data_IF_821931204260
#
_entry.id   IF_821931204260
#
_cell.length_a   1.000
_cell.length_b   1.000
_cell.length_c   1.000
_cell.angle_alpha   90.00
_cell.angle_beta   90.00
_cell.angle_gamma   90.00
#
_symmetry.space_group_name_H-M   'P 1'
#
loop_
_entity.id
_entity.type
_entity.pdbx_description
1 polymer ?
#
# COMPACT_ATOMS: atom_id res chain seq x y z
N UNK A 1 -0.47 -34.55 -15.59
CA UNK A 1 -1.68 -33.82 -16.27
C UNK A 1 -2.99 -33.43 -15.57
N UNK A 2 -3.20 -31.79 -14.80
CA UNK A 2 -3.87 -31.40 -14.34
C UNK A 2 -4.40 -30.40 -15.07
N UNK A 3 -5.73 -30.56 -15.12
CA UNK A 3 -6.67 -29.89 -15.89
C UNK A 3 -7.97 -28.95 -15.21
N UNK A 4 -7.35 -27.70 -14.62
CA UNK A 4 -8.25 -27.20 -13.83
C UNK A 4 -8.87 -26.26 -15.24
N UNK A 5 -10.36 -26.64 -15.73
CA UNK A 5 -11.14 -26.34 -16.42
C UNK A 5 -11.88 -25.21 -15.28
N UNK A 6 -11.42 -23.59 -15.22
CA UNK A 6 -12.29 -22.99 -14.28
C UNK A 6 -12.61 -22.26 -15.51
N UNK A 7 -14.39 -22.08 -15.61
CA UNK A 7 -15.60 -20.98 -16.12
C UNK A 7 -14.75 -19.99 -16.61
N UNK A 8 -14.61 -19.58 -17.51
CA UNK A 8 -13.90 -18.66 -18.78
C UNK A 8 -14.02 -16.86 -17.76
N UNK A 9 -12.94 -16.45 -17.29
CA UNK A 9 -12.92 -15.76 -16.62
C UNK A 9 -13.18 -14.46 -17.88
N UNK A 10 -14.09 -13.17 -18.22
CA UNK A 10 -13.85 -12.83 -19.11
C UNK A 10 -12.94 -11.72 -19.04
N UNK A 11 -12.36 -10.98 -20.02
CA UNK A 11 -11.42 -10.04 -20.06
C UNK A 11 -12.30 -8.70 -19.55
N UNK A 12 -11.83 -7.67 -18.66
CA UNK A 12 -12.58 -6.70 -18.41
C UNK A 12 -11.57 -6.07 -16.93
N UNK A 13 -11.98 -4.34 -17.38
CA UNK A 13 -11.89 -3.75 -15.84
C UNK A 13 -11.87 -4.01 -14.56
N UNK A 14 -11.38 -3.87 -13.83
CA UNK A 14 -11.54 -4.50 -12.49
C UNK A 14 -11.29 -3.16 -11.22
N UNK A 15 -12.15 -3.30 -10.43
CA UNK A 15 -12.13 -2.15 -9.57
C UNK A 15 -10.88 -2.51 -8.74
N UNK A 16 -10.35 -1.22 -7.95
CA UNK A 16 -8.96 -1.01 -6.92
C UNK A 16 -9.71 -2.43 -5.65
N UNK A 17 -11.09 -2.41 -5.04
CA UNK A 17 -11.98 -3.33 -4.12
C UNK A 17 -11.00 -4.87 -4.88
N UNK A 18 -11.67 -4.92 -6.26
CA UNK A 18 -11.75 -6.30 -6.27
C UNK A 18 -10.48 -6.67 -6.16
N UNK A 19 -9.15 -5.85 -6.53
CA UNK A 19 -7.62 -6.21 -6.57
C UNK A 19 -7.19 -6.13 -5.53
N UNK A 20 -7.48 -5.46 -4.37
CA UNK A 20 -7.32 -5.05 -2.58
C UNK A 20 -7.45 -6.51 -2.27
N UNK A 21 -9.43 -6.78 -2.28
CA UNK A 21 -9.77 -8.63 -1.84
C UNK A 21 -8.84 -9.71 -2.80
N UNK A 22 -8.55 -9.73 -4.22
CA UNK A 22 -7.72 -10.39 -4.50
C UNK A 22 -6.14 -11.00 -4.05
N UNK A 23 -6.12 -9.95 -3.71
CA UNK A 23 -4.65 -9.64 -3.11
C UNK A 23 -4.56 -10.21 -1.52
N UNK A 24 -5.69 -9.87 -0.44
CA UNK A 24 -5.77 -10.24 0.27
C UNK A 24 -5.59 -11.84 0.88
N UNK A 25 -6.89 -12.20 -0.15
CA UNK A 25 -7.12 -14.21 -0.46
C UNK A 25 -5.99 -14.62 -0.91
N UNK A 26 -4.62 -14.39 -1.67
CA UNK A 26 -3.98 -14.62 -1.84
C UNK A 26 -2.41 -14.78 -0.43
N UNK A 27 -2.56 -13.58 0.40
CA UNK A 27 -1.59 -13.87 1.09
C UNK A 27 -2.19 -14.45 2.61
N UNK A 28 -3.69 -14.58 2.56
CA UNK A 28 -4.27 -15.48 3.61
C UNK A 28 -3.56 -17.08 2.98
N UNK A 29 -3.78 -17.10 1.93
CA UNK A 29 -3.86 -18.56 1.42
C UNK A 29 -1.96 -19.16 1.53
N UNK A 30 -1.24 -17.95 1.43
CA UNK A 30 0.28 -17.92 1.56
C UNK A 30 1.10 -17.39 2.38
N UNK A 31 0.57 -17.80 3.43
CA UNK A 31 1.13 -16.69 4.46
C UNK A 31 2.54 -16.92 4.55
N UNK A 32 3.61 -17.62 4.17
CA UNK A 32 5.14 -17.96 4.01
C UNK A 32 5.94 -17.35 2.99
N UNK A 33 4.95 -16.12 2.18
CA UNK A 33 5.50 -16.03 1.28
C UNK A 33 5.99 -14.60 1.32
N UNK A 34 7.04 -13.70 1.05
CA UNK A 34 7.39 -12.51 0.64
C UNK A 34 6.36 -11.87 0.05
N UNK A 35 5.65 -10.85 0.32
CA UNK A 35 4.51 -10.55 -0.02
C UNK A 35 4.94 -9.27 -1.25
N UNK A 36 6.27 -8.72 -1.36
CA UNK A 36 6.95 -8.18 -2.70
C UNK A 36 6.77 -8.39 -3.62
N UNK A 37 6.70 -9.99 -3.52
CA UNK A 37 6.35 -10.61 -4.59
C UNK A 37 5.36 -10.46 -5.78
N UNK A 38 4.29 -9.67 -4.97
CA UNK A 38 2.84 -9.27 -5.49
C UNK A 38 3.47 -7.88 -6.31
N UNK A 39 4.23 -7.46 -6.44
CA UNK A 39 4.63 -6.30 -7.17
C UNK A 39 5.93 -6.27 -7.67
N UNK A 40 5.87 -5.79 -9.28
CA UNK A 40 7.31 -5.73 -9.99
C UNK A 40 7.88 -5.19 -10.25
N UNK A 41 8.95 -5.01 -10.83
CA UNK A 41 10.23 -3.78 -10.38
C UNK A 41 9.98 -2.41 -11.04
N UNK A 42 8.60 -2.58 -11.98
CA UNK A 42 8.03 -0.86 -12.60
C UNK A 42 7.03 -0.84 -11.65
N UNK A 43 6.56 -0.92 -10.41
CA UNK A 43 5.84 -0.69 -9.19
C UNK A 43 4.16 -1.70 -10.17
N UNK A 44 4.30 -2.10 -10.96
CA UNK A 44 2.62 -2.17 -11.54
C UNK A 44 2.49 -3.91 -10.44
N UNK A 45 1.15 -4.29 -10.60
CA UNK A 45 0.85 -5.39 -9.96
C UNK A 45 1.22 -6.66 -10.46
N UNK A 46 1.87 -7.67 -10.08
CA UNK A 46 2.33 -9.09 -10.66
C UNK A 46 0.62 -9.85 -11.00
N UNK A 47 -0.05 -10.00 -11.93
CA UNK A 47 -1.20 -10.17 -11.86
C UNK A 47 -1.27 -12.01 -12.18
N UNK A 48 0.20 -12.23 -12.42
CA UNK A 48 -0.28 -13.67 -12.60
C UNK A 48 0.24 -14.61 -11.23
N UNK A 49 0.40 -14.24 -10.42
CA UNK A 49 0.52 -14.40 -9.13
C UNK A 49 -1.33 -14.51 -8.42
N UNK A 50 -1.68 -13.16 -8.71
CA UNK A 50 -3.40 -13.27 -8.63
C UNK A 50 -4.66 -13.13 -9.39
N UNK A 51 -3.64 -14.47 -10.72
CA UNK A 51 -4.71 -14.92 -11.69
C UNK A 51 -5.66 -16.14 -10.82
N UNK A 52 -5.37 -16.65 -10.12
CA UNK A 52 -6.67 -17.77 -9.23
C UNK A 52 -7.38 -17.11 -8.57
N UNK A 53 -7.54 -15.64 -7.90
CA UNK A 53 -8.17 -14.95 -7.06
C UNK A 53 -8.55 -13.92 -7.27
N UNK A 54 -8.30 -13.28 -8.73
CA UNK A 54 -9.27 -11.88 -9.53
C UNK A 54 -10.41 -12.77 -9.78
N UNK A 55 -11.61 -11.70 -10.24
CA UNK A 55 -13.23 -12.08 -10.41
C UNK A 55 -12.67 -12.09 -11.87
N UNK A 56 -12.03 -11.41 -12.75
CA UNK A 56 -12.07 -11.27 -14.14
C UNK A 56 -10.33 -11.01 -14.44
N UNK A 57 -10.33 -11.32 -16.03
CA UNK A 57 -8.82 -11.20 -16.80
C UNK A 57 -8.56 -9.61 -16.41
N UNK A 58 -7.87 -8.84 -15.72
CA UNK A 58 -7.69 -6.93 -15.93
C UNK A 58 -7.42 -6.62 -17.48
N UNK A 59 -8.24 -6.25 -17.76
CA UNK A 59 -7.70 -4.64 -19.04
C UNK A 59 -7.09 -3.34 -18.60
N UNK A 60 -7.12 -3.11 -17.40
CA UNK A 60 -6.61 -1.92 -16.74
C UNK A 60 -5.49 -2.52 -16.11
N UNK A 61 -4.43 -1.73 -15.43
CA UNK A 61 -3.46 -1.66 -14.70
C UNK A 61 -3.40 -0.95 -13.03
N UNK A 62 -2.51 -1.00 -12.44
CA UNK A 62 -2.76 -0.68 -10.91
C UNK A 62 -1.21 -0.61 -10.49
N UNK A 63 -0.93 0.58 -9.90
CA UNK A 63 0.30 0.99 -9.14
C UNK A 63 0.61 0.13 -7.64
N UNK A 64 1.25 -0.73 -6.95
CA UNK A 64 1.04 -0.78 -5.52
C UNK A 64 2.39 -0.67 -5.28
N UNK A 65 3.18 0.11 -3.72
CA UNK A 65 4.05 0.17 -3.32
C UNK A 65 4.28 -1.17 -2.81
N UNK A 66 5.93 -1.02 -2.98
CA UNK A 66 6.54 -2.39 -2.51
C UNK A 66 6.71 -2.74 -0.69
N UNK A 67 6.73 -1.33 -0.22
CA UNK A 67 6.87 -1.91 1.54
C UNK A 67 5.64 -2.04 2.02
N UNK A 68 4.53 -1.35 1.35
CA UNK A 68 3.57 -1.28 2.29
C UNK A 68 1.92 -1.29 1.48
N UNK A 69 2.52 -1.95 0.21
CA UNK A 69 0.87 -2.92 -0.26
C UNK A 69 0.14 -1.95 -0.68
N UNK A 70 -0.17 -0.48 -0.76
CA UNK A 70 -0.82 0.58 -0.79
C UNK A 70 -1.00 0.56 -2.60
N UNK A 71 -2.34 0.57 -3.14
CA UNK A 71 -2.87 0.13 -4.49
C UNK A 71 -3.35 1.49 -4.97
N UNK A 72 -2.87 2.03 -6.44
CA UNK A 72 -3.09 3.57 -6.97
C UNK A 72 -3.31 3.37 -8.33
N UNK A 73 -4.46 3.96 -8.59
CA UNK A 73 -4.67 3.98 -10.37
C UNK A 73 -2.79 3.77 -10.87
N UNK A 74 -2.88 3.51 -12.46
CA UNK A 74 -1.46 3.39 -13.24
C UNK A 74 -1.84 4.64 -13.82
N UNK A 75 -1.35 6.09 -12.88
CA UNK A 75 -1.07 7.54 -13.95
C UNK A 75 0.49 7.58 -13.11
N UNK A 76 1.08 8.61 -13.68
CA UNK A 76 2.52 9.35 -13.83
C UNK A 76 2.83 10.25 -12.34
N UNK A 77 1.49 10.43 -11.95
CA UNK A 77 1.14 11.21 -10.88
C UNK A 77 1.51 10.20 -9.74
N UNK A 78 0.65 8.79 -9.48
CA UNK A 78 0.64 8.11 -8.81
C UNK A 78 1.90 6.85 -9.00
N UNK A 79 2.93 7.06 -9.91
CA UNK A 79 4.08 6.27 -9.99
C UNK A 79 4.82 6.92 -9.23
N UNK A 80 4.64 8.29 -9.13
CA UNK A 80 5.82 9.31 -8.50
C UNK A 80 5.35 9.20 -6.95
N UNK A 81 4.00 9.32 -6.40
CA UNK A 81 3.58 8.78 -5.18
C UNK A 81 4.48 7.07 -4.34
N UNK A 82 3.72 6.23 -5.18
CA UNK A 82 4.38 4.86 -5.29
C UNK A 82 5.94 5.04 -4.58
N UNK A 83 6.83 5.68 -5.85
CA UNK A 83 8.33 5.29 -5.47
C UNK A 83 8.75 6.32 -3.96
N UNK A 84 7.95 7.47 -4.02
CA UNK A 84 7.79 8.35 -2.70
C UNK A 84 7.50 7.72 -1.74
N UNK A 85 6.34 7.09 -1.50
CA UNK A 85 6.11 6.30 -0.21
C UNK A 85 7.12 5.03 -0.09
N UNK A 86 7.62 4.56 -1.04
CA UNK A 86 8.57 3.46 -0.83
C UNK A 86 10.04 4.04 -0.20
N UNK A 87 10.39 5.28 -0.50
CA UNK A 87 12.05 5.87 -0.18
C UNK A 87 11.19 6.52 1.33
N UNK A 88 10.03 6.92 1.30
CA UNK A 88 9.62 7.22 3.12
C UNK A 88 9.63 6.52 3.54
N UNK A 89 9.06 5.27 3.39
CA UNK A 89 9.13 4.24 4.27
C UNK A 89 10.76 3.29 4.98
N UNK A 90 11.43 3.14 3.99
CA UNK A 90 12.87 3.15 4.32
C UNK A 90 13.37 4.17 5.22
N UNK A 91 13.21 5.29 5.15
CA UNK A 91 13.85 6.48 6.18
C UNK A 91 12.82 6.26 7.44
N UNK A 92 11.75 5.77 7.20
CA UNK A 92 10.66 5.80 8.76
C UNK A 92 11.56 4.55 9.32
N UNK A 93 11.27 3.34 8.50
CA UNK A 93 12.39 2.55 9.10
C UNK A 93 13.57 2.43 10.19
N UNK A 94 14.40 3.06 8.81
CA UNK A 94 15.70 3.39 9.85
C UNK A 94 15.50 4.66 11.10
N UNK A 95 14.89 5.41 11.15
CA UNK A 95 14.04 6.52 12.34
C UNK A 95 13.81 6.03 13.22
N UNK A 96 12.75 4.86 12.90
CA UNK A 96 12.06 4.02 13.99
C UNK A 96 13.32 2.95 14.91
N UNK A 97 14.15 2.23 14.25
CA UNK A 97 15.22 2.04 14.58
C UNK A 97 16.06 2.78 15.34
N UNK A 98 16.34 3.75 14.86
CA UNK A 98 17.86 4.49 16.03
C UNK A 98 16.34 5.33 17.33
N UNK A 99 15.81 5.69 17.01
CA UNK A 99 14.94 6.67 17.70
C UNK A 99 14.10 5.99 18.41
N UNK A 100 13.70 4.80 18.44
CA UNK A 100 11.87 3.97 18.80
C UNK A 100 11.24 4.67 19.19
N UNK A 101 10.54 5.42 17.99
CA UNK A 101 9.63 6.01 17.80
C UNK A 101 9.33 6.76 16.72
N UNK A 102 7.58 6.76 16.23
CA UNK A 102 7.37 7.63 14.94
C UNK A 102 8.19 8.91 14.62
N UNK A 103 8.39 9.10 13.30
CA UNK A 103 8.51 10.85 13.20
C UNK A 103 7.63 11.51 12.56
N UNK A 104 6.79 11.25 13.50
CA UNK A 104 4.95 12.34 13.43
C UNK A 104 5.17 14.06 13.72
N UNK A 105 4.43 14.49 13.31
CA UNK A 105 4.51 15.95 13.93
C UNK A 105 3.56 15.64 15.53
N UNK A 106 4.44 16.46 16.30
CA UNK A 106 3.32 16.60 17.48
C UNK A 106 2.14 16.53 17.87
N UNK A 107 1.37 15.95 18.60
CA UNK A 107 -0.25 16.06 18.62
C UNK A 107 -0.81 16.12 17.29
N UNK A 108 0.00 15.59 16.14
CA UNK A 108 -0.91 15.12 14.60
C UNK A 108 -1.70 14.49 15.04
N UNK A 109 -2.96 14.28 15.13
CA UNK A 109 -4.14 13.61 15.53
C UNK A 109 -3.70 12.40 13.78
N UNK A 110 -4.00 12.91 12.86
CA UNK A 110 -3.88 11.84 11.98
C UNK A 110 -2.80 11.57 11.72
N UNK A 111 -1.38 11.29 12.64
CA UNK A 111 -0.32 11.13 12.48
C UNK A 111 0.35 11.34 11.07
N UNK A 112 0.44 12.99 11.04
CA UNK A 112 1.42 13.59 9.76
C UNK A 112 2.82 13.68 10.13
N UNK A 113 3.68 12.94 9.11
CA UNK A 113 5.10 12.89 8.63
C UNK A 113 5.79 14.03 9.05
N UNK A 114 6.27 14.07 10.18
CA UNK A 114 7.31 15.56 10.46
C UNK A 114 8.95 15.69 9.43
N UNK A 115 8.61 15.98 8.24
CA UNK A 115 9.84 16.03 7.60
C UNK A 115 11.07 16.79 7.95
N UNK A 116 11.39 17.59 8.90
CA UNK A 116 12.22 18.00 9.94
C UNK A 116 12.66 16.68 10.48
N UNK A 117 11.98 16.01 11.36
CA UNK A 117 12.55 14.77 11.49
C UNK A 117 13.42 13.64 10.77
N UNK A 118 12.54 13.15 9.50
CA UNK A 118 12.91 12.38 8.80
C UNK A 118 13.92 12.92 7.72
N UNK A 119 14.12 14.57 8.03
CA UNK A 119 15.59 15.13 7.15
C UNK A 119 16.58 14.54 6.61
N UNK A 120 16.99 14.14 8.08
CA UNK A 120 18.72 13.41 8.26
C UNK A 120 18.14 12.00 7.35
N UNK A 121 17.45 11.20 7.15
CA UNK A 121 17.15 9.82 6.68
C UNK A 121 16.36 9.88 5.26
N UNK A 122 16.62 11.44 4.49
CA UNK A 122 16.62 11.51 3.31
C UNK A 122 17.21 12.30 2.70
N UNK A 123 17.30 12.34 1.18
CA UNK A 123 18.23 13.14 0.04
C UNK A 123 17.70 14.19 -0.08
N UNK A 124 16.41 14.64 -0.05
CA UNK A 124 15.82 15.90 0.08
C UNK A 124 14.61 16.08 0.81
N UNK A 125 13.42 17.27 0.42
CA UNK A 125 12.75 17.23 1.45
C UNK A 125 11.39 16.87 0.94
N UNK A 126 10.57 16.46 1.41
CA UNK A 126 9.53 15.16 1.51
C UNK A 126 8.66 16.33 0.55
N UNK A 127 7.40 15.85 -0.30
CA UNK A 127 7.28 16.84 -1.35
C UNK A 127 5.75 17.06 -1.28
N UNK A 128 4.88 15.67 -0.26
CA UNK A 128 3.88 15.92 -0.41
C UNK A 128 3.35 15.43 1.28
N UNK A 129 2.30 15.42 2.46
CA UNK A 129 2.16 14.88 2.73
C UNK A 129 1.48 13.29 2.89
N UNK A 130 2.13 12.90 4.16
CA UNK A 130 2.42 11.18 4.43
C UNK A 130 1.60 10.93 5.84
N UNK A 131 1.78 9.89 5.96
CA UNK A 131 0.80 9.47 7.05
C UNK A 131 1.26 8.00 7.63
N UNK A 132 1.55 7.92 8.93
CA UNK A 132 1.58 6.80 9.75
C UNK A 132 0.19 6.39 10.00
N UNK A 133 -0.10 4.97 9.21
CA UNK A 133 -0.85 4.16 9.78
C UNK A 133 -1.00 4.02 11.53
N UNK A 134 -2.18 3.44 11.71
CA UNK A 134 -2.28 2.94 13.18
C UNK A 134 -2.26 1.87 13.38
N UNK A 135 -3.14 0.99 12.01
CA UNK A 135 -3.34 -0.20 12.25
C UNK A 135 -2.20 -1.00 11.97
N UNK A 136 -1.66 -0.64 10.92
CA UNK A 136 0.11 -1.50 10.36
C UNK A 136 1.04 -0.63 10.66
N UNK A 137 1.41 0.69 11.19
CA UNK A 137 2.21 1.07 10.82
C UNK A 137 3.06 1.37 10.40
N UNK A 138 2.76 1.43 9.03
CA UNK A 138 3.30 1.61 8.08
C UNK A 138 3.22 3.17 7.01
N UNK A 139 4.11 3.63 6.51
CA UNK A 139 3.39 4.60 5.44
C UNK A 139 2.33 4.62 4.57
N UNK A 140 1.61 5.90 4.90
CA UNK A 140 0.50 5.90 3.94
C UNK A 140 0.22 7.23 3.08
N UNK A 141 -0.57 7.26 2.01
CA UNK A 141 -0.98 8.35 0.96
C UNK A 141 -1.99 9.01 2.08
N UNK A 142 -3.02 8.54 2.90
CA UNK A 142 -3.63 9.11 3.75
C UNK A 142 -3.95 8.72 4.98
N UNK A 143 -4.62 9.79 5.45
CA UNK A 143 -4.55 9.29 7.15
C UNK A 143 -5.85 8.14 7.30
N UNK A 144 -5.54 7.54 8.68
CA UNK A 144 -6.35 6.17 8.93
C UNK A 144 -8.05 7.16 8.97
N UNK A 145 -8.63 7.02 8.34
CA UNK A 145 -9.98 7.82 8.96
C UNK A 145 -10.76 7.59 10.39
N UNK A 146 -10.34 8.25 11.17
CA UNK A 146 -11.04 8.29 12.35
C UNK A 146 -12.45 8.18 12.16
N UNK A 147 -12.72 6.72 12.81
CA UNK A 147 -14.29 6.14 12.74
C UNK A 147 -14.82 7.87 14.08
N UNK A 148 -15.50 8.58 13.55
CA UNK A 148 -16.77 9.29 14.41
C UNK A 148 -17.26 8.61 15.40
N UNK A 149 -16.86 8.26 16.33
CA UNK A 149 -17.97 7.76 17.06
C UNK A 149 -19.00 8.58 17.55
N UNK A 150 -20.06 8.01 16.55
CA UNK A 150 -21.40 9.19 16.71
C UNK A 150 -21.60 8.61 18.11
N UNK A 151 -21.39 9.33 19.29
CA UNK A 151 -22.03 9.14 20.21
C UNK A 151 -23.56 8.84 20.15
N UNK A 152 -23.95 8.04 20.43
CA UNK A 152 -25.57 6.98 20.76
C UNK A 152 -25.39 8.11 22.63
N UNK A 153 -25.40 9.23 22.43
CA UNK A 153 -26.06 9.40 23.87
C UNK A 153 -28.15 9.55 23.87
N UNK A 154 -27.98 9.23 25.13
CA UNK A 154 -29.45 8.51 25.40
C UNK A 154 -30.70 9.20 25.15
#
# INVERSE_FOLDING_TARGET
MFRFFRTGKEDREITKDELEQAMAKFLETNANIVYTVLVNDDYTVNYDLLKPYLPAFPTNFFLITKETLEVFEHTEENLNLVKEIDIVQKAVDQYVTEKEMFPIVEDSEDRLICGVKLGPYLNRILKRNLYISEKHYLVSSKPDKKKRIVGKML
#
